data_IF_009630880348
#
_entry.id   IF_009630880348
#
_cell.length_a   1.000
_cell.length_b   1.000
_cell.length_c   1.000
_cell.angle_alpha   90.00
_cell.angle_beta   90.00
_cell.angle_gamma   90.00
#
_symmetry.space_group_name_H-M   'P 1'
#
loop_
_entity.id
_entity.type
_entity.pdbx_description
1 polymer ?
#
# COMPACT_ATOMS: atom_id res chain seq x y z
N UNK A 1 -6.34 -22.42 -7.48
CA UNK A 1 -6.30 -21.01 -7.24
C UNK A 1 -4.84 -20.93 -7.55
N UNK A 2 -4.15 -19.71 -8.83
CA UNK A 2 -3.69 -19.52 -9.97
C UNK A 2 -3.09 -18.07 -8.41
N UNK A 3 -1.51 -18.41 -7.92
CA UNK A 3 -0.56 -17.61 -7.83
C UNK A 3 0.10 -16.91 -8.53
N UNK A 4 -0.29 -15.32 -8.71
CA UNK A 4 -0.04 -14.29 -9.77
C UNK A 4 0.94 -13.30 -9.04
N UNK A 5 2.43 -13.74 -9.56
CA UNK A 5 3.42 -12.68 -9.34
C UNK A 5 3.32 -10.99 -9.01
N UNK A 6 3.54 -10.35 -8.23
CA UNK A 6 3.14 -8.77 -8.23
C UNK A 6 4.82 -8.45 -9.44
N UNK A 7 4.51 -7.55 -10.82
CA UNK A 7 5.12 -7.21 -11.91
C UNK A 7 5.11 -6.04 -11.67
N UNK A 8 6.81 -5.63 -12.19
CA UNK A 8 7.02 -4.15 -12.49
C UNK A 8 5.49 -3.40 -13.24
N UNK A 9 5.15 -4.04 -14.57
CA UNK A 9 4.50 -3.24 -15.26
C UNK A 9 2.73 -3.25 -14.07
N UNK A 10 2.38 -4.50 -13.29
CA UNK A 10 1.09 -4.09 -12.70
C UNK A 10 1.08 -2.71 -11.68
N UNK A 11 2.52 -2.32 -11.27
CA UNK A 11 2.71 -1.48 -10.34
C UNK A 11 2.75 -0.01 -10.57
N UNK A 12 3.66 0.11 -12.26
CA UNK A 12 3.73 1.22 -13.03
C UNK A 12 1.90 1.40 -13.63
N UNK A 13 1.30 0.35 -13.64
CA UNK A 13 -0.65 0.60 -14.20
C UNK A 13 -1.00 1.13 -13.15
N UNK A 14 -0.91 0.51 -12.11
CA UNK A 14 -1.54 0.90 -10.91
C UNK A 14 -1.37 2.58 -10.27
N UNK A 15 -0.24 2.54 -10.40
CA UNK A 15 0.26 3.95 -10.08
C UNK A 15 -0.26 5.07 -11.14
N UNK A 16 -0.33 4.85 -12.27
CA UNK A 16 -0.73 5.52 -13.72
C UNK A 16 -2.40 5.23 -13.63
N UNK A 17 -3.47 4.52 -13.08
CA UNK A 17 -4.29 4.71 -12.62
C UNK A 17 -4.76 5.07 -11.89
N UNK A 18 -4.12 5.26 -10.90
CA UNK A 18 -4.62 6.33 -9.49
C UNK A 18 -4.03 7.46 -9.43
N UNK A 19 -2.88 7.82 -10.11
CA UNK A 19 -2.19 9.05 -10.42
C UNK A 19 -1.86 9.28 -9.02
N UNK A 20 -0.93 8.10 -8.25
CA UNK A 20 -0.04 8.28 -7.59
C UNK A 20 1.55 7.93 -7.53
N UNK A 21 2.38 8.80 -7.38
CA UNK A 21 4.24 8.27 -7.93
C UNK A 21 4.04 6.91 -7.58
N UNK A 22 4.50 6.43 -8.51
CA UNK A 22 5.44 5.30 -8.55
C UNK A 22 6.36 5.06 -7.63
N UNK A 23 6.94 5.69 -7.18
CA UNK A 23 8.13 5.58 -6.50
C UNK A 23 7.31 5.57 -4.97
N UNK A 24 6.38 6.02 -4.32
CA UNK A 24 5.66 5.73 -3.76
C UNK A 24 5.19 4.51 -3.18
N UNK A 25 4.61 3.70 -4.14
CA UNK A 25 4.78 2.48 -4.14
C UNK A 25 5.55 1.54 -4.19
N UNK A 26 6.76 1.84 -4.31
CA UNK A 26 8.16 1.31 -4.47
C UNK A 26 8.63 1.28 -3.02
N UNK A 27 8.27 2.36 -2.14
CA UNK A 27 8.90 3.02 -0.77
C UNK A 27 7.81 1.78 -0.12
N UNK A 28 6.29 2.23 -0.05
CA UNK A 28 5.52 1.56 0.93
C UNK A 28 5.85 -0.25 0.53
N UNK A 29 6.06 -0.83 -0.89
CA UNK A 29 6.35 -2.18 -0.84
C UNK A 29 8.08 -2.45 0.07
N UNK A 30 8.78 -1.60 -0.08
CA UNK A 30 10.23 -1.85 0.52
C UNK A 30 10.05 -2.03 2.17
N UNK A 31 8.99 -1.15 2.74
CA UNK A 31 8.44 -1.19 4.55
C UNK A 31 7.77 -2.53 4.70
N UNK A 32 6.94 -2.93 4.11
CA UNK A 32 5.64 -3.51 3.64
C UNK A 32 6.67 -5.20 4.09
N UNK A 33 7.31 -5.44 2.90
CA UNK A 33 7.82 -7.05 2.53
C UNK A 33 7.08 -7.79 2.29
N UNK A 34 5.92 -8.07 2.42
CA UNK A 34 4.44 -9.10 1.95
C UNK A 34 4.94 -9.54 0.87
N UNK A 35 4.24 -11.26 1.17
CA UNK A 35 4.39 -11.87 -0.11
C UNK A 35 3.34 -12.23 -0.83
N UNK A 36 3.28 -12.78 -2.18
CA UNK A 36 1.84 -13.06 -2.38
C UNK A 36 1.68 -14.37 -2.06
N UNK A 37 0.84 -15.09 -1.52
CA UNK A 37 0.05 -15.27 -1.01
C UNK A 37 0.10 -15.44 1.00
N UNK A 38 0.79 -14.47 1.31
CA UNK A 38 1.00 -14.45 2.90
C UNK A 38 -0.05 -13.62 3.21
N UNK A 39 -0.58 -13.81 4.71
CA UNK A 39 -1.73 -13.18 4.95
C UNK A 39 -0.86 -13.41 6.92
N UNK A 40 -0.84 -12.12 7.53
CA UNK A 40 -0.47 -12.14 8.71
C UNK A 40 -1.00 -11.60 10.02
N UNK A 41 -2.32 -12.14 11.02
CA UNK A 41 -2.98 -12.10 11.59
C UNK A 41 -2.44 -10.82 12.86
N UNK A 42 -3.52 -9.26 13.07
CA UNK A 42 -3.10 -8.28 13.80
C UNK A 42 -4.02 -8.67 14.89
N UNK A 43 -3.73 -7.89 16.08
CA UNK A 43 -4.49 -8.24 17.70
C UNK A 43 -5.85 -7.95 17.42
N UNK A 44 -6.28 -7.55 16.62
CA UNK A 44 -7.96 -6.74 15.81
C UNK A 44 -8.73 -7.73 15.73
N UNK A 45 -8.09 -9.06 15.36
CA UNK A 45 -9.13 -9.67 14.47
C UNK A 45 -8.97 -9.55 12.91
N UNK A 46 -8.46 -8.58 12.67
CA UNK A 46 -7.76 -7.93 10.95
C UNK A 46 -6.80 -8.81 10.42
N UNK A 47 -6.47 -8.85 9.16
CA UNK A 47 -5.20 -9.86 8.90
C UNK A 47 -4.54 -8.50 7.27
N UNK A 48 -3.23 -8.33 7.43
CA UNK A 48 -2.81 -7.87 6.12
C UNK A 48 -2.29 -8.83 5.23
N UNK A 49 -3.07 -8.71 4.03
CA UNK A 49 -2.65 -9.90 3.26
C UNK A 49 -1.86 -9.16 2.05
N UNK A 50 -0.55 -9.92 1.80
CA UNK A 50 -0.36 -9.84 -0.15
C UNK A 50 0.94 -9.17 0.00
N UNK A 51 1.63 -8.64 -1.29
CA UNK A 51 2.60 -7.68 -0.86
C UNK A 51 2.37 -6.64 -0.59
N UNK A 52 1.30 -5.84 -0.63
CA UNK A 52 1.02 -4.32 0.12
C UNK A 52 0.51 -4.46 1.49
N UNK A 53 0.69 -5.70 2.02
CA UNK A 53 0.13 -5.79 3.23
C UNK A 53 -1.38 -5.32 3.28
N UNK A 54 -2.31 -5.20 2.89
CA UNK A 54 -3.60 -4.96 2.70
C UNK A 54 -4.47 -5.48 3.89
N UNK A 55 -4.93 -4.35 4.89
CA UNK A 55 -5.60 -4.64 5.62
C UNK A 55 -6.67 -5.00 5.29
N UNK A 56 -7.68 -6.50 5.84
CA UNK A 56 -9.02 -6.93 5.84
C UNK A 56 -9.83 -6.41 5.97
N UNK A 57 -10.08 -4.95 6.82
CA UNK A 57 -10.95 -4.11 6.64
C UNK A 57 -11.36 -3.57 5.39
N UNK A 58 -11.13 -3.60 4.51
CA UNK A 58 -11.39 -2.85 3.31
C UNK A 58 -12.16 -4.30 2.10
N UNK A 59 -11.71 -5.55 2.56
CA UNK A 59 -12.64 -6.42 2.23
C UNK A 59 -14.01 -6.17 1.95
N UNK A 60 -15.19 -5.66 2.88
CA UNK A 60 -16.52 -5.30 2.69
C UNK A 60 -16.55 -4.18 1.85
N UNK A 61 -16.01 -3.00 1.74
CA UNK A 61 -15.99 -1.95 1.11
C UNK A 61 -16.08 -2.52 -0.74
N UNK A 62 -14.91 -2.58 -0.82
CA UNK A 62 -14.10 -3.63 -2.28
C UNK A 62 -14.95 -4.19 -2.54
N UNK A 63 -15.49 -5.11 -1.82
CA UNK A 63 -16.68 -6.15 -2.16
C UNK A 63 -17.67 -5.90 -2.81
N UNK A 64 -18.16 -4.45 -2.12
CA UNK A 64 -19.72 -3.74 -2.19
C UNK A 64 -19.54 -2.85 -3.68
N UNK A 65 -18.06 -2.26 -3.78
CA UNK A 65 -18.17 -1.39 -4.53
C UNK A 65 -17.83 -2.40 -6.07
N UNK A 66 -17.01 -3.63 -6.10
CA UNK A 66 -17.19 -4.30 -7.25
C UNK A 66 -18.06 -5.69 -7.75
N UNK A 67 -18.96 -5.52 -6.26
CA UNK A 67 -20.26 -6.81 -6.71
C UNK A 67 -19.31 -8.10 -6.96
N UNK A 68 -18.63 -8.50 -6.04
CA UNK A 68 -17.61 -9.71 -5.96
C UNK A 68 -17.86 -9.93 -4.52
N UNK A 69 -17.99 -11.06 -4.05
CA UNK A 69 -17.90 -11.99 -2.84
C UNK A 69 -17.01 -11.55 -2.35
N UNK A 70 -16.86 -11.17 -0.76
CA UNK A 70 -15.63 -11.11 0.42
C UNK A 70 -14.75 -12.23 0.24
N UNK A 71 -14.49 -13.51 0.13
CA UNK A 71 -14.27 -14.21 -0.19
C UNK A 71 -12.79 -14.25 -1.36
N UNK A 72 -13.74 -14.14 -2.28
CA UNK A 72 -13.35 -13.80 -3.48
C UNK A 72 -11.87 -12.56 -3.63
N UNK A 73 -12.99 -11.56 -2.88
CA UNK A 73 -11.99 -10.50 -2.98
C UNK A 73 -10.43 -10.48 -1.85
N UNK A 74 -11.00 -11.34 -0.74
CA UNK A 74 -10.16 -11.57 0.33
C UNK A 74 -8.74 -11.96 -0.97
N UNK A 75 -9.21 -12.98 -1.26
CA UNK A 75 -8.25 -14.35 -1.85
C UNK A 75 -7.10 -13.22 -3.13
N UNK A 76 -8.36 -12.45 -4.00
CA UNK A 76 -7.30 -12.00 -4.63
C UNK A 76 -6.45 -11.03 -3.96
N UNK A 77 -7.04 -9.85 -3.12
CA UNK A 77 -5.98 -9.34 -2.57
C UNK A 77 -4.35 -9.97 -2.14
N UNK A 78 -4.66 -11.12 -1.46
CA UNK A 78 -3.43 -12.19 -0.86
C UNK A 78 -2.62 -12.67 -1.92
N UNK A 79 -3.39 -12.67 -3.50
CA UNK A 79 -3.10 -13.96 -4.30
C UNK A 79 -2.63 -13.44 -5.52
N UNK A 80 -2.87 -12.09 -5.78
CA UNK A 80 -2.76 -11.77 -7.08
C UNK A 80 -2.31 -10.34 -6.69
N UNK A 81 -1.01 -10.40 -6.83
CA UNK A 81 -0.08 -9.31 -6.22
C UNK A 81 -0.61 -7.94 -7.47
N UNK A 82 -0.85 -8.21 -8.98
CA UNK A 82 -1.40 -7.35 -9.82
C UNK A 82 -2.90 -6.91 -9.05
N UNK A 83 -3.68 -7.58 -8.75
CA UNK A 83 -4.49 -6.80 -7.80
C UNK A 83 -4.60 -6.28 -6.70
N UNK A 84 -3.78 -6.47 -5.78
CA UNK A 84 -2.92 -5.75 -4.74
C UNK A 84 -2.74 -4.79 -4.78
N UNK A 85 -1.98 -4.57 -5.58
CA UNK A 85 -0.81 -3.36 -5.65
C UNK A 85 -1.92 -2.40 -6.14
N UNK A 86 -2.89 -2.96 -7.18
CA UNK A 86 -3.66 -2.25 -7.88
C UNK A 86 -5.03 -1.18 -6.49
N UNK A 87 -4.96 -2.63 -5.39
CA UNK A 87 -6.03 -1.79 -4.41
C UNK A 87 -4.73 -0.48 -3.41
N UNK A 88 -3.91 -0.92 -3.40
CA UNK A 88 -2.73 -0.41 -2.62
C UNK A 88 -2.47 1.12 -3.42
N UNK A 89 -2.75 1.21 -4.30
CA UNK A 89 -2.80 2.44 -5.57
C UNK A 89 -4.24 3.24 -5.08
N UNK A 90 -5.01 2.50 -5.43
CA UNK A 90 -6.40 2.97 -4.47
C UNK A 90 -6.84 3.75 -3.59
N UNK A 91 -5.90 2.94 -2.48
CA UNK A 91 -6.55 3.48 -1.40
C UNK A 91 -5.21 4.24 -0.71
N UNK A 92 -3.85 4.37 -1.38
CA UNK A 92 -3.26 5.38 -1.04
C UNK A 92 -3.74 6.44 -2.46
N UNK A 93 -3.91 6.63 -2.61
CA UNK A 93 -4.81 8.10 -3.73
C UNK A 93 -5.98 8.47 -2.60
N UNK A 94 -6.81 7.25 -1.77
CA UNK A 94 -7.52 8.12 -0.69
C UNK A 94 -7.34 8.61 0.26
N UNK A 95 -5.91 8.76 0.60
CA UNK A 95 -4.94 9.23 1.50
C UNK A 95 -4.19 10.13 0.87
N UNK A 96 -3.74 10.36 0.06
CA UNK A 96 -3.82 11.65 -1.04
C UNK A 96 -3.92 12.68 -1.48
N UNK A 97 -5.47 11.90 -1.68
CA UNK A 97 -6.97 13.14 -1.62
C UNK A 97 -7.36 14.28 -0.43
N UNK A 98 -7.21 13.05 0.96
CA UNK A 98 -7.28 13.71 1.87
C UNK A 98 -5.75 14.61 2.52
N UNK A 99 -4.88 13.88 2.39
CA UNK A 99 -3.64 14.91 3.07
C UNK A 99 -2.66 15.90 2.64
N UNK A 100 -3.14 15.75 1.03
CA UNK A 100 -2.46 16.53 0.05
C UNK A 100 -0.86 16.54 0.33
N UNK A 101 -0.37 15.76 0.71
CA UNK A 101 1.34 15.89 0.62
C UNK A 101 1.31 14.45 0.40
N UNK A 102 2.26 13.61 -0.42
CA UNK A 102 2.33 12.19 -0.74
C UNK A 102 2.82 11.42 0.38
N UNK A 103 3.82 12.15 1.17
CA UNK A 103 4.86 11.39 2.57
C UNK A 103 3.63 11.43 3.55
N UNK A 104 2.77 12.33 3.60
CA UNK A 104 2.04 11.84 4.98
C UNK A 104 1.29 11.01 4.55
N UNK A 105 0.64 11.12 2.83
CA UNK A 105 -0.18 9.82 2.37
C UNK A 105 0.38 8.70 2.60
N UNK A 106 1.85 8.14 2.36
CA UNK A 106 2.93 6.98 2.62
C UNK A 106 2.46 6.81 4.11
N UNK A 107 2.42 7.50 5.27
CA UNK A 107 2.34 7.29 6.65
C UNK A 107 0.73 7.01 6.63
N UNK A 108 0.10 8.30 6.29
CA UNK A 108 -1.34 7.76 6.66
C UNK A 108 -1.84 6.46 5.83
N UNK A 109 -0.83 5.37 5.05
CA UNK A 109 -1.63 4.30 4.15
C UNK A 109 -1.46 3.61 5.52
N UNK A 110 -0.16 3.22 6.12
CA UNK A 110 -0.39 2.59 7.49
C UNK A 110 -1.02 2.95 8.46
N UNK A 111 -1.55 4.06 9.05
CA UNK A 111 -1.99 4.83 10.12
C UNK A 111 -2.20 6.21 10.06
N UNK A 112 -3.68 6.80 10.62
CA UNK A 112 -4.03 7.94 10.78
C UNK A 112 -3.53 8.09 11.79
N UNK A 113 -3.19 7.41 13.02
CA UNK A 113 -2.07 8.16 14.25
C UNK A 113 -0.94 8.62 13.94
N UNK A 114 -0.70 9.98 14.64
CA UNK A 114 0.73 10.93 14.35
C UNK A 114 1.85 9.93 14.84
N UNK A 115 1.61 9.74 16.04
CA UNK A 115 2.77 9.03 16.54
C UNK A 115 3.07 7.63 15.38
N UNK A 116 2.38 6.91 14.83
CA UNK A 116 2.35 5.30 14.45
C UNK A 116 2.62 6.13 12.85
N UNK A 117 1.88 6.78 12.45
CA UNK A 117 1.82 7.46 11.00
C UNK A 117 3.32 7.78 10.59
N UNK A 118 4.07 8.41 11.82
CA UNK A 118 5.33 9.03 11.73
C UNK A 118 6.58 7.76 11.97
N UNK A 119 6.22 7.41 12.49
CA UNK A 119 6.93 6.13 12.85
C UNK A 119 7.20 5.09 11.68
N UNK A 120 6.26 5.33 11.01
CA UNK A 120 5.74 4.25 9.51
C UNK A 120 6.76 5.53 8.43
N UNK A 121 7.05 6.50 8.52
CA UNK A 121 7.41 7.78 7.48
C UNK A 121 8.88 7.32 7.88
N UNK A 122 9.23 7.25 8.90
CA UNK A 122 10.72 7.17 9.44
C UNK A 122 11.15 6.09 8.53
N UNK A 123 10.31 5.08 8.58
CA UNK A 123 10.80 3.05 7.54
C UNK A 123 11.01 4.10 6.52
N UNK A 124 10.02 4.67 5.85
CA UNK A 124 9.97 5.27 4.51
C UNK A 124 11.54 5.66 4.18
N UNK A 125 11.46 6.90 4.71
CA UNK A 125 13.16 7.32 4.29
C UNK A 125 14.29 6.66 4.53
N UNK A 126 14.28 5.35 5.46
CA UNK A 126 15.26 3.98 5.72
C UNK A 126 14.87 3.36 4.38
N UNK A 127 14.23 2.88 3.67
CA UNK A 127 13.76 2.77 2.51
C UNK A 127 14.40 3.10 1.37
N UNK A 128 14.09 4.72 1.06
CA UNK A 128 14.09 5.37 0.14
C UNK A 128 15.60 6.09 0.22
N UNK A 129 16.31 5.67 0.93
CA UNK A 129 17.90 6.01 0.87
C UNK A 129 18.64 4.98 0.57
N UNK A 130 18.06 3.66 1.40
CA UNK A 130 18.71 2.56 0.44
C UNK A 130 18.81 2.02 -0.75
N UNK A 131 17.39 2.44 -1.18
CA UNK A 131 17.04 2.53 -3.01
C UNK A 131 17.53 3.47 -3.93
N UNK A 132 18.17 5.00 -3.14
CA UNK A 132 18.20 5.95 -3.65
C UNK A 132 16.97 6.84 -4.21
N UNK A 133 15.88 6.83 -3.96
CA UNK A 133 14.80 7.08 -4.34
C UNK A 133 14.44 8.78 -3.87
N UNK A 134 14.04 9.72 -4.38
CA UNK A 134 13.67 11.05 -3.77
C UNK A 134 12.51 11.28 -3.54
N UNK A 135 12.45 11.62 -2.48
CA UNK A 135 10.77 11.67 -1.85
C UNK A 135 10.72 12.83 -2.47
N UNK A 136 9.22 13.48 -3.37
CA UNK A 136 8.58 14.62 -3.61
C UNK A 136 7.43 14.78 -2.72
N UNK A 137 8.00 16.16 -1.74
CA UNK A 137 7.42 16.37 -0.87
C UNK A 137 8.74 17.86 -0.20
N UNK A 138 7.62 19.04 -0.57
CA UNK A 138 8.95 20.18 -0.72
C UNK A 138 9.99 19.99 1.36
N UNK A 139 10.89 20.12 1.05
CA UNK A 139 12.47 20.49 1.68
C UNK A 139 12.66 20.14 2.58
N UNK A 140 14.32 19.57 2.29
CA UNK A 140 14.99 19.76 3.03
C UNK A 140 15.09 19.93 4.66
N UNK A 141 14.25 18.90 5.15
CA UNK A 141 14.89 19.25 7.07
C UNK A 141 15.63 18.06 7.39
N UNK A 142 16.93 17.98 6.92
CA UNK A 142 18.16 17.11 7.30
C UNK A 142 18.74 18.82 7.27
N UNK A 143 18.85 19.72 8.89
CA UNK A 143 20.01 20.46 9.20
C UNK A 143 19.56 20.27 11.11
#
# INVERSE_FOLDING_TARGET
MVIAHLSLACLLTAAASYGVPPESLVLILGVERGKVGSESNNLNNTKDLGPMQINSIHVSELSQIMGIDMETIKNRIRDDGCFNVTVAAMLLRKHLDRDKDILLAMGSYHSRTPDIRDNYIRKIYKVAERLKIKIGGKNDVVN
#
